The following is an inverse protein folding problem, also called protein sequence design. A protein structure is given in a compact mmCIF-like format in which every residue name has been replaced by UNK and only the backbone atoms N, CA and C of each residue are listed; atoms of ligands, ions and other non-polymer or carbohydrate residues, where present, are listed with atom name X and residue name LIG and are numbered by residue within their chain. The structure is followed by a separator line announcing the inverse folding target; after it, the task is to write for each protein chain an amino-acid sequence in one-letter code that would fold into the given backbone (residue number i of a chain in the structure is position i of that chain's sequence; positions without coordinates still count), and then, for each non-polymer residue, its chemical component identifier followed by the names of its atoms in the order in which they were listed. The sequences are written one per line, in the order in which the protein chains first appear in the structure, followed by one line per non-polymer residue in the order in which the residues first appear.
data_IF_227109160968
#
_entry.id   IF_227109160968
#
_cell.length_a   1.000
_cell.length_b   1.000
_cell.length_c   1.000
_cell.angle_alpha   90.00
_cell.angle_beta   90.00
_cell.angle_gamma   90.00
#
_symmetry.space_group_name_H-M   'P 1'
#
loop_
_entity.id
_entity.type
_entity.pdbx_description
1 polymer ?
#
# COMPACT_ATOMS: atom_id res chain seq x y z
N UNK A 1 13.12 -5.29 19.68
CA UNK A 1 11.72 -5.58 19.28
C UNK A 1 11.73 -6.99 17.82
N UNK A 2 10.89 -7.87 18.37
CA UNK A 2 10.75 -9.00 17.29
C UNK A 2 10.32 -8.18 16.02
N UNK A 3 11.19 -8.13 14.73
CA UNK A 3 10.31 -8.03 13.23
C UNK A 3 9.19 -8.26 12.80
N UNK A 4 8.40 -9.47 13.19
CA UNK A 4 7.02 -9.90 13.38
C UNK A 4 5.82 -9.76 14.54
N UNK A 5 6.88 -9.16 15.53
CA UNK A 5 6.02 -8.30 16.79
C UNK A 5 5.68 -6.59 16.53
N UNK A 6 6.73 -6.08 15.71
CA UNK A 6 6.40 -4.87 15.15
C UNK A 6 5.53 -5.22 13.80
N UNK A 7 5.46 -5.60 12.68
CA UNK A 7 4.60 -5.66 11.81
C UNK A 7 2.83 -6.16 12.33
N UNK A 8 3.09 -7.05 13.59
CA UNK A 8 1.59 -7.18 13.93
C UNK A 8 1.50 -5.86 14.60
N UNK A 9 1.89 -4.57 15.34
CA UNK A 9 1.61 -3.34 16.05
C UNK A 9 1.16 -2.41 15.13
N UNK A 10 2.43 -2.61 14.01
CA UNK A 10 2.11 -1.31 13.29
C UNK A 10 0.17 -1.94 12.11
N UNK A 11 0.23 -3.22 11.84
CA UNK A 11 -0.91 -3.97 11.51
C UNK A 11 -2.09 -3.21 12.52
N UNK A 12 -2.28 -3.79 13.35
CA UNK A 12 -3.01 -3.48 14.70
C UNK A 12 -3.83 -1.46 14.54
N UNK A 13 -3.18 -1.21 14.08
CA UNK A 13 -2.72 0.30 14.12
C UNK A 13 -3.60 1.07 12.87
N UNK A 14 -3.63 -0.22 11.90
CA UNK A 14 -4.09 0.51 10.51
C UNK A 14 -5.63 0.03 10.41
N UNK A 15 -6.84 1.16 10.30
CA UNK A 15 -8.06 0.47 9.95
C UNK A 15 -8.13 0.28 8.57
N UNK A 16 -9.31 -0.39 8.21
CA UNK A 16 -10.00 -0.85 6.92
C UNK A 16 -9.33 0.51 5.44
N UNK A 17 -9.85 1.48 5.65
CA UNK A 17 -9.77 2.68 4.47
C UNK A 17 -7.85 2.30 4.45
N UNK A 18 -7.04 2.67 5.66
CA UNK A 18 -5.60 2.63 5.08
C UNK A 18 -5.08 1.37 4.69
N UNK A 19 -5.75 0.10 5.07
CA UNK A 19 -5.39 -1.21 4.30
C UNK A 19 -6.14 -1.26 3.09
N UNK A 20 -7.24 -0.23 2.69
CA UNK A 20 -7.53 -0.29 1.10
C UNK A 20 -6.30 0.37 0.59
N UNK A 21 -6.08 1.67 0.85
CA UNK A 21 -5.10 2.57 0.42
C UNK A 21 -3.78 1.73 -0.05
N UNK A 22 -3.25 1.11 1.56
CA UNK A 22 -1.65 0.23 1.06
C UNK A 22 -2.00 -0.77 0.28
N UNK A 23 -2.92 -1.71 0.05
CA UNK A 23 -3.82 -2.33 -1.05
C UNK A 23 -3.33 -1.63 -2.50
N UNK A 24 -4.02 -0.32 -2.68
CA UNK A 24 -4.12 -0.25 -4.07
C UNK A 24 -2.67 0.56 -4.34
N UNK A 25 -2.06 1.26 -3.17
CA UNK A 25 -0.54 1.86 -3.40
C UNK A 25 0.44 0.24 -3.96
N UNK A 26 0.12 -0.81 -3.33
CA UNK A 26 0.79 -1.81 -3.58
C UNK A 26 0.56 -2.74 -4.90
N UNK A 27 -0.52 -2.07 -5.60
CA UNK A 27 -0.83 -2.87 -6.84
C UNK A 27 0.38 -2.97 -8.14
N UNK A 28 1.53 -2.40 -7.90
CA UNK A 28 2.65 -2.10 -8.97
C UNK A 28 3.38 -3.54 -8.38
N UNK A 29 2.99 -3.82 -7.23
CA UNK A 29 3.45 -5.29 -6.97
C UNK A 29 3.10 -6.08 -6.46
N UNK A 30 2.29 -6.11 -6.03
CA UNK A 30 1.29 -7.10 -6.17
C UNK A 30 -0.27 -7.21 -6.81
N UNK A 31 -0.44 -8.05 -7.76
CA UNK A 31 -1.50 -7.86 -8.74
C UNK A 31 -2.97 -7.49 -8.09
N UNK A 32 -4.03 -7.34 -8.60
CA UNK A 32 -5.14 -6.88 -7.73
C UNK A 32 -5.73 -8.38 -7.54
N UNK A 33 -5.93 -9.41 -8.61
CA UNK A 33 -6.13 -10.77 -7.88
C UNK A 33 -5.78 -11.32 -6.71
N UNK A 34 -4.21 -11.31 -6.70
CA UNK A 34 -3.28 -11.62 -5.68
C UNK A 34 -3.80 -10.79 -4.14
N UNK A 35 -4.92 -9.67 -4.53
CA UNK A 35 -5.21 -8.73 -3.31
C UNK A 35 -6.81 -9.19 -3.00
N UNK A 36 -7.45 -9.88 -3.60
CA UNK A 36 -8.47 -9.66 -3.50
C UNK A 36 -8.75 -10.81 -2.08
N UNK A 37 -8.22 -11.68 -1.90
CA UNK A 37 -7.72 -12.93 -0.53
C UNK A 37 -7.66 -11.85 0.61
N UNK A 38 -6.76 -11.28 0.40
CA UNK A 38 -6.25 -10.32 1.54
C UNK A 38 -7.09 -9.89 2.21
N UNK A 39 -7.61 -9.86 3.20
CA UNK A 39 -8.52 -9.50 4.76
C UNK A 39 -8.00 -8.01 5.54
N UNK A 40 -6.73 -8.66 6.20
CA UNK A 40 -6.25 -7.38 7.05
C UNK A 40 -4.62 -7.08 6.56
N UNK A 41 -3.97 -6.65 7.33
CA UNK A 41 -2.90 -5.80 7.06
C UNK A 41 -2.00 -6.82 6.97
N UNK A 42 -1.94 -7.30 8.11
CA UNK A 42 -1.08 -8.54 7.85
C UNK A 42 -0.80 -9.64 6.74
N UNK A 43 -1.55 -10.03 6.57
CA UNK A 43 -1.93 -10.65 5.46
C UNK A 43 -1.23 -9.96 3.99
N UNK A 44 -1.29 -8.55 4.31
CA UNK A 44 -0.46 -7.78 3.11
C UNK A 44 0.62 -8.01 2.93
N UNK A 45 1.07 -7.70 4.18
CA UNK A 45 2.69 -7.49 4.87
C UNK A 45 3.49 -9.43 4.55
N UNK A 46 2.25 -9.89 4.76
CA UNK A 46 3.21 -11.23 4.52
C UNK A 46 3.06 -11.20 2.91
N UNK A 47 2.23 -10.84 2.26
CA UNK A 47 2.70 -10.89 0.44
C UNK A 47 3.41 -10.06 0.10
N UNK A 48 4.47 -9.05 0.58
CA UNK A 48 5.46 -8.49 0.47
C UNK A 48 6.27 -8.80 1.29
N UNK A 49 6.61 -9.76 1.99
CA UNK A 49 7.23 -10.57 2.57
C UNK A 49 7.98 -11.41 1.27
N UNK A 50 6.99 -12.16 0.78
CA UNK A 50 6.75 -13.41 -0.52
C UNK A 50 6.87 -12.91 -1.15
N UNK A 51 7.03 -11.46 -1.72
CA UNK A 51 7.74 -10.64 -3.10
C UNK A 51 8.95 -10.37 -2.58
N UNK A 52 9.74 -10.09 -1.47
CA UNK A 52 10.85 -9.27 -0.98
C UNK A 52 10.78 -8.23 -1.08
N UNK A 53 9.49 -7.30 -1.12
CA UNK A 53 9.37 -6.05 -0.80
C UNK A 53 9.86 -5.49 0.71
N UNK A 54 9.28 -6.66 1.50
CA UNK A 54 9.37 -6.25 3.26
C UNK A 54 10.29 -7.26 3.94
N UNK A 55 11.45 -7.18 4.31
CA UNK A 55 12.22 -7.87 4.79
C UNK A 55 12.78 -7.15 6.46
N UNK A 56 13.47 -8.32 7.20
CA UNK A 56 14.10 -7.64 8.59
C UNK A 56 14.90 -6.22 8.15
N UNK A 57 15.98 -6.57 7.43
CA UNK A 57 17.18 -5.72 6.64
C UNK A 57 16.48 -4.88 5.67
N UNK A 58 15.06 -4.64 5.34
CA UNK A 58 14.45 -3.87 4.30
C UNK A 58 13.29 -3.26 4.08
N UNK A 59 13.04 -2.76 5.01
CA UNK A 59 11.73 -1.37 5.29
C UNK A 59 11.53 -0.77 4.72
N UNK A 60 12.76 -0.48 3.32
CA UNK A 60 12.03 0.90 2.89
C UNK A 60 11.07 1.24 2.51
N UNK A 61 9.96 0.06 1.54
CA UNK A 61 8.70 -0.21 0.95
C UNK A 61 7.58 0.08 1.47
N UNK A 62 7.92 -0.60 2.95
CA UNK A 62 6.98 0.02 4.31
C UNK A 62 6.73 1.34 4.43
N UNK A 63 7.96 1.63 4.93
CA UNK A 63 8.41 3.42 5.25
C UNK A 63 7.45 4.44 4.05
N UNK A 64 7.95 3.73 3.07
CA UNK A 64 7.30 4.84 1.87
C UNK A 64 5.67 4.48 1.51
N UNK A 65 5.42 3.32 2.18
CA UNK A 65 3.67 3.05 2.31
C UNK A 65 2.59 3.83 3.71
N UNK A 66 3.66 3.99 4.63
CA UNK A 66 3.20 4.61 5.87
C UNK A 66 3.30 5.74 5.62
N UNK A 67 4.29 6.90 4.65
CA UNK A 67 4.07 7.90 4.48
C UNK A 67 3.59 8.70 3.69
N UNK A 68 2.91 7.41 2.55
CA UNK A 68 1.95 7.64 1.60
C UNK A 68 0.59 7.89 1.80
N UNK A 69 0.13 7.17 3.04
CA UNK A 69 -0.94 6.68 3.83
C UNK A 69 -1.24 8.37 4.81
N UNK A 70 0.15 9.09 5.20
CA UNK A 70 0.54 10.11 5.88
C UNK A 70 0.24 9.39 7.58
N UNK A 71 0.88 8.28 8.03
CA UNK A 71 1.01 7.33 8.79
C UNK A 71 1.95 7.56 9.43
N UNK A 72 2.84 9.12 9.87
CA UNK A 72 4.03 9.42 10.33
C UNK A 72 3.78 8.89 11.92
N UNK A 73 2.93 8.94 12.71
CA UNK A 73 2.93 8.38 13.90
C UNK A 73 3.39 7.05 14.16
N UNK A 74 2.84 6.23 12.64
CA UNK A 74 3.82 4.44 13.29
C UNK A 74 4.90 4.14 12.57
N UNK A 75 5.17 5.50 11.62
CA UNK A 75 6.83 5.82 11.45
C UNK A 75 7.93 6.53 12.31
N UNK A 76 7.18 6.60 13.07
CA UNK A 76 8.06 7.22 14.20
C UNK A 76 8.18 6.44 15.33
N UNK A 77 7.21 5.82 15.81
CA UNK A 77 6.97 5.20 16.87
C UNK A 77 7.35 3.65 17.17
N UNK A 78 7.16 3.31 15.71
CA UNK A 78 8.09 1.49 15.32
C UNK A 78 8.83 1.57 14.25
N UNK A 79 9.33 2.63 13.64
CA UNK A 79 10.49 2.33 12.62
C UNK A 79 11.36 4.04 12.74
N UNK A 80 11.51 4.26 13.84
CA UNK A 80 12.35 5.65 14.26
C UNK A 80 12.51 6.47 12.96
N UNK A 81 11.56 6.78 12.32
CA UNK A 81 11.75 6.97 10.93
C UNK A 81 10.95 8.70 11.48
N UNK A 82 11.38 9.68 10.65
CA UNK A 82 10.81 10.97 10.56
C UNK A 82 10.13 11.23 9.83
N UNK A 83 9.92 12.12 9.36
CA UNK A 83 9.11 12.67 8.47
C UNK A 83 10.00 13.45 7.03
N UNK A 84 10.76 14.29 7.52
CA UNK A 84 11.98 14.83 6.92
C UNK A 84 12.82 13.98 6.22
N UNK A 85 13.42 12.89 6.84
CA UNK A 85 14.14 11.51 5.95
C UNK A 85 13.37 11.17 5.18
N UNK A 86 12.07 10.71 5.32
CA UNK A 86 11.36 10.36 3.92
C UNK A 86 11.10 11.18 3.23
N UNK A 87 11.24 12.44 3.35
CA UNK A 87 11.16 13.51 2.39
C UNK A 87 12.11 13.51 1.49
N UNK A 88 13.44 13.88 2.07
CA UNK A 88 14.64 13.89 1.34
C UNK A 88 15.12 12.49 0.75
N UNK A 89 14.80 11.32 1.21
CA UNK A 89 14.81 9.73 0.86
C UNK A 89 13.79 9.72 -0.75
N UNK A 90 12.89 10.20 -0.79
CA UNK A 90 11.72 9.73 -1.63
C UNK A 90 12.04 11.13 -2.82
N UNK A 91 13.11 11.99 -2.60
CA UNK A 91 13.41 13.48 -4.08
C UNK A 91 14.69 12.96 -4.05
N UNK A 92 15.32 11.70 -3.89
CA UNK A 92 16.36 11.26 -4.36
C UNK A 92 15.99 10.35 -5.93
N UNK A 93 16.03 10.81 -7.43
CA UNK A 93 15.39 9.66 -8.21
C UNK A 93 15.86 8.62 -8.20
N UNK A 94 14.81 7.67 -8.13
CA UNK A 94 15.20 5.98 -8.25
C UNK A 94 15.03 5.69 -6.89
N UNK A 95 14.55 6.73 -5.91
CA UNK A 95 14.48 5.42 -4.52
C UNK A 95 13.02 5.71 -4.19
N UNK A 96 12.34 6.51 -4.60
CA UNK A 96 10.61 5.78 -4.38
C UNK A 96 10.36 4.05 -5.21
N UNK A 97 9.77 3.34 -4.72
CA UNK A 97 9.19 2.58 -5.31
C UNK A 97 8.17 2.63 -5.70
N UNK A 98 6.77 3.59 -5.01
CA UNK A 98 5.88 3.38 -5.65
C UNK A 98 6.06 4.39 -6.73
N UNK A 99 4.99 4.14 -7.97
CA UNK A 99 5.21 5.07 -9.29
C UNK A 99 4.48 6.23 -8.95
N UNK A 100 4.99 7.26 -9.54
CA UNK A 100 4.31 8.45 -9.28
C UNK A 100 3.03 8.97 -9.45
N UNK A 101 2.65 8.02 -10.50
CA UNK A 101 1.08 7.63 -11.29
C UNK A 101 0.13 7.32 -9.75
N UNK A 102 0.88 6.33 -9.33
CA UNK A 102 -0.03 5.74 -8.19
C UNK A 102 -0.16 6.49 -7.08
N UNK A 103 0.57 7.25 -6.64
CA UNK A 103 0.71 8.43 -5.85
C UNK A 103 0.46 9.89 -6.07
N UNK A 104 0.21 10.48 -7.33
CA UNK A 104 -0.71 11.28 -7.70
C UNK A 104 -2.18 11.10 -7.48
N UNK A 105 -2.61 9.55 -8.26
CA UNK A 105 -4.14 9.24 -8.20
C UNK A 105 -4.63 9.14 -6.60
N UNK A 106 -3.68 8.50 -5.77
CA UNK A 106 -4.41 9.34 -4.00
C UNK A 106 -4.50 10.70 -4.14
N UNK A 107 -4.08 11.99 -4.32
CA UNK A 107 -3.99 12.87 -3.69
C UNK A 107 -4.99 14.18 -4.76
N UNK A 108 -4.73 13.10 -6.22
CA UNK A 108 -5.87 14.35 -6.94
C UNK A 108 -7.34 13.49 -6.73
N UNK A 109 -7.76 11.84 -6.91
CA UNK A 109 -8.73 11.85 -6.65
C UNK A 109 -9.01 11.81 -5.65
N UNK A 110 -9.89 12.75 -4.64
CA UNK A 110 -9.84 13.03 -3.45
C UNK A 110 -11.68 11.77 -3.14
N UNK A 111 -11.94 11.42 -3.61
CA UNK A 111 -12.72 9.65 -3.80
C UNK A 111 -12.66 9.23 -4.64
N UNK A 112 -11.26 7.94 -4.70
CA UNK A 112 -11.03 6.71 -5.37
C UNK A 112 -11.51 5.69 -5.05
N UNK A 113 -12.29 5.90 -3.27
CA UNK A 113 -13.95 4.61 -2.68
C UNK A 113 -14.62 4.96 -3.80
N UNK A 114 -14.86 5.65 -4.30
CA UNK A 114 -16.07 5.76 -5.45
C UNK A 114 -16.01 5.04 -6.51
N UNK A 115 -14.63 4.71 -6.94
CA UNK A 115 -14.67 3.94 -8.23
C UNK A 115 -14.55 2.75 -7.58
N UNK A 116 -13.55 2.32 -6.52
CA UNK A 116 -13.57 0.67 -6.47
C UNK A 116 -14.68 0.00 -6.21
N UNK A 117 -16.27 0.87 -5.22
CA UNK A 117 -17.39 0.67 -5.25
C UNK A 117 -17.97 0.66 -6.49
N UNK A 118 -17.80 1.57 -6.95
CA UNK A 118 -18.77 1.68 -8.70
C UNK A 118 -18.55 0.52 -9.66
N UNK A 119 -17.48 0.01 -9.61
CA UNK A 119 -17.19 -1.45 -10.40
C UNK A 119 -18.17 -2.26 -10.18
N UNK A 120 -18.96 -2.45 -9.09
CA UNK A 120 -19.94 -3.51 -8.70
C UNK A 120 -20.90 -3.15 -9.93
N UNK A 121 -20.73 -2.00 -9.95
CA UNK A 121 -21.98 -1.48 -11.62
C UNK A 121 -21.98 -1.88 -13.06
N UNK A 122 -20.34 -1.30 -12.97
CA UNK A 122 -20.14 -1.76 -14.58
C UNK A 122 -18.79 -2.94 -14.85
N UNK A 123 -18.47 -3.64 -13.77
CA UNK A 123 -18.14 -4.92 -14.12
C UNK A 123 -19.06 -6.01 -15.10
N UNK A 124 -20.47 -5.83 -14.54
CA UNK A 124 -21.01 -6.82 -15.08
C UNK A 124 -21.63 -6.30 -16.49
N UNK A 125 -21.15 -4.89 -16.63
CA UNK A 125 -21.58 -4.81 -18.15
C UNK A 125 -20.16 -5.03 -19.41
N UNK A 126 -19.14 -4.59 -18.02
CA UNK A 126 -17.76 -4.77 -19.16
C UNK A 126 -16.85 -6.31 -18.98
N UNK A 127 -17.32 -7.20 -18.79
CA UNK A 127 -17.13 -8.83 -18.66
C UNK A 127 -17.60 -9.28 -20.13
N UNK A 128 -19.38 -8.38 -20.64
CA UNK A 128 -19.43 -9.36 -21.79
C UNK A 128 -18.57 -8.84 -23.01
N UNK A 129 -17.56 -7.69 -22.91
CA UNK A 129 -16.92 -7.40 -23.98
C UNK A 129 -15.45 -7.52 -23.96
N UNK A 130 -14.82 -8.43 -22.94
CA UNK A 130 -13.61 -8.93 -23.37
C UNK A 130 -13.83 -10.07 -23.33
N UNK A 131 -14.15 -10.86 -23.39
CA UNK A 131 -14.15 -12.60 -24.04
C UNK A 131 -14.39 -12.67 -25.46
N UNK A 132 -14.54 -11.72 -26.03
CA UNK A 132 -14.91 -11.99 -27.33
C UNK A 132 -13.82 -11.12 -28.65
N UNK A 133 -12.13 -11.42 -28.13
CA UNK A 133 -10.89 -11.69 -29.12
C UNK A 133 -10.14 -12.92 -28.63
#
# INVERSE_FOLDING_TARGET
MDFSECLYNIGEQLDSDELASLKFLSLDYIPQKKQEPIKDTLMLFQRLQEKGMLEEGNLSFLKELLFRINRLDLLQTFLATTKEEMEKELQILGRAQISAYRWVETHHCGNWKVWLNGLTFLWTLLMEVVCMV
#
